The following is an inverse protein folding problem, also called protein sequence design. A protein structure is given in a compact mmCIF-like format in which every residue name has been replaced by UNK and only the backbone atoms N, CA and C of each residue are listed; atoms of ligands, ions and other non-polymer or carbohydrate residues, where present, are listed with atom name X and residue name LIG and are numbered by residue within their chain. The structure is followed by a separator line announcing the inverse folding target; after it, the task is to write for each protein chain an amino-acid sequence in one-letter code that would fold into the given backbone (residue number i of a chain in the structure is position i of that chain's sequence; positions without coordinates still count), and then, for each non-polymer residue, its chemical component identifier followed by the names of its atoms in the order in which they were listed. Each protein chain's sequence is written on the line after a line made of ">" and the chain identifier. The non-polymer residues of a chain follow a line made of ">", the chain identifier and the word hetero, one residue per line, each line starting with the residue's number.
data_IF_932660885232
#
_entry.id   IF_932660885232
#
_cell.length_a   1.000
_cell.length_b   1.000
_cell.length_c   1.000
_cell.angle_alpha   90.00
_cell.angle_beta   90.00
_cell.angle_gamma   90.00
#
_symmetry.space_group_name_H-M   'P 1'
#
loop_
_entity.id
_entity.type
_entity.pdbx_description
1 polymer ?
#
# COMPACT_ATOMS: atom_id res chain seq x y z
N UNK A 1 11.75 -17.39 6.05
CA UNK A 1 12.83 -17.99 7.73
C UNK A 1 13.93 -18.17 6.89
N UNK A 2 15.55 -18.07 7.17
CA UNK A 2 16.27 -18.41 6.63
C UNK A 2 17.12 -19.39 7.61
N UNK A 3 16.88 -19.90 8.74
CA UNK A 3 17.17 -20.66 10.21
C UNK A 3 15.83 -20.71 11.12
N UNK A 4 16.38 -21.86 12.09
CA UNK A 4 15.60 -22.07 12.60
C UNK A 4 16.22 -20.71 13.75
N UNK A 5 15.60 -20.49 15.38
CA UNK A 5 16.10 -19.78 16.06
C UNK A 5 17.64 -20.45 16.74
N UNK A 6 18.66 -19.70 16.66
CA UNK A 6 20.51 -20.27 17.46
C UNK A 6 20.56 -19.67 18.36
N UNK A 7 20.36 -20.38 19.48
CA UNK A 7 20.89 -19.86 20.88
C UNK A 7 22.48 -19.23 21.04
N UNK A 8 22.47 -18.37 21.58
CA UNK A 8 23.96 -17.54 21.43
C UNK A 8 24.56 -17.94 22.90
N UNK A 9 24.00 -19.20 23.37
CA UNK A 9 24.98 -19.60 24.74
C UNK A 9 25.51 -20.62 24.64
N UNK A 10 26.68 -21.34 25.82
CA UNK A 10 27.08 -22.75 25.06
C UNK A 10 26.01 -23.55 25.90
N UNK A 11 26.30 -25.28 25.22
CA UNK A 11 25.55 -25.93 26.04
C UNK A 11 26.04 -26.97 25.07
N UNK A 12 26.81 -27.99 25.79
CA UNK A 12 27.08 -29.47 25.08
C UNK A 12 26.15 -30.35 24.57
N UNK A 13 24.85 -30.17 24.90
CA UNK A 13 24.11 -30.46 23.60
C UNK A 13 23.64 -29.55 22.27
N UNK A 14 23.91 -28.41 22.49
CA UNK A 14 23.73 -27.81 21.16
C UNK A 14 24.54 -27.35 19.96
N UNK A 15 25.84 -28.62 19.95
CA UNK A 15 27.57 -28.58 19.19
C UNK A 15 26.94 -28.72 17.86
N UNK A 16 25.76 -28.65 17.34
CA UNK A 16 24.65 -28.84 15.53
C UNK A 16 24.48 -27.38 15.76
N UNK A 17 23.96 -26.78 16.54
CA UNK A 17 23.26 -25.95 16.53
C UNK A 17 24.79 -24.46 16.17
N UNK A 18 25.17 -24.54 17.62
CA UNK A 18 26.72 -23.99 17.60
C UNK A 18 27.61 -23.90 15.66
N UNK A 19 27.72 -24.89 15.54
CA UNK A 19 28.18 -25.36 13.86
C UNK A 19 27.35 -24.60 12.97
N UNK A 20 26.24 -24.78 12.79
CA UNK A 20 25.11 -24.10 12.22
C UNK A 20 25.06 -22.43 12.31
N UNK A 21 25.31 -22.02 13.54
CA UNK A 21 25.69 -20.15 13.88
C UNK A 21 26.64 -19.68 13.53
N UNK A 22 28.50 -20.57 13.56
CA UNK A 22 29.36 -20.27 13.09
C UNK A 22 29.64 -20.45 11.40
N UNK A 23 28.83 -21.55 10.57
CA UNK A 23 28.54 -21.30 9.13
C UNK A 23 27.56 -19.98 8.90
N UNK A 24 26.32 -19.54 9.29
CA UNK A 24 26.01 -18.51 8.79
C UNK A 24 26.82 -17.57 9.32
N UNK A 25 27.96 -17.13 10.53
CA UNK A 25 28.23 -15.93 10.82
C UNK A 25 29.40 -15.95 9.64
N UNK A 26 29.95 -16.90 9.29
CA UNK A 26 31.01 -16.94 7.94
C UNK A 26 30.44 -16.73 7.04
N UNK A 27 29.21 -17.40 6.50
CA UNK A 27 28.95 -16.65 5.58
C UNK A 27 27.97 -15.42 5.15
N UNK A 28 27.60 -14.75 6.34
CA UNK A 28 27.28 -13.50 6.48
C UNK A 28 28.60 -12.56 6.36
N UNK A 29 30.12 -12.53 7.04
CA UNK A 29 31.11 -12.14 6.74
C UNK A 29 31.43 -12.14 5.24
N UNK A 30 31.59 -13.05 4.34
CA UNK A 30 31.80 -13.28 3.62
C UNK A 30 30.81 -12.61 2.63
N UNK A 31 29.73 -12.49 2.60
CA UNK A 31 28.78 -11.94 1.96
C UNK A 31 29.16 -10.15 2.32
N UNK A 32 29.42 -9.79 3.14
CA UNK A 32 29.42 -8.11 3.32
C UNK A 32 30.56 -7.89 3.01
N UNK A 33 32.46 -8.88 2.71
CA UNK A 33 33.29 -8.66 2.13
C UNK A 33 33.19 -8.69 0.56
N UNK A 34 32.24 -9.64 -0.04
CA UNK A 34 31.73 -9.60 -1.44
C UNK A 34 31.27 -8.34 -1.88
N UNK A 35 30.34 -7.73 -0.39
CA UNK A 35 29.53 -6.63 -1.18
C UNK A 35 30.21 -5.10 -1.06
N UNK A 36 31.35 -4.96 -0.06
CA UNK A 36 32.67 -4.05 0.09
C UNK A 36 33.15 -4.01 -0.84
N UNK A 37 33.85 -5.54 -1.60
CA UNK A 37 34.89 -4.90 -2.81
C UNK A 37 33.97 -5.10 -3.85
N UNK A 38 32.24 -4.97 -4.06
CA UNK A 38 31.74 -4.82 -5.08
C UNK A 38 31.61 -3.29 -5.29
N UNK A 39 31.46 -2.48 -4.30
CA UNK A 39 31.09 -1.38 -4.16
C UNK A 39 32.47 -0.69 -3.81
N UNK A 40 33.73 -0.85 -3.74
CA UNK A 40 34.81 -0.42 -4.06
C UNK A 40 34.89 -0.08 -5.86
N UNK A 41 35.06 -1.15 -5.93
CA UNK A 41 34.97 -1.47 -7.48
C UNK A 41 33.90 -0.48 -8.24
N UNK A 42 32.49 -0.06 -7.97
CA UNK A 42 31.81 0.72 -8.48
C UNK A 42 32.89 2.59 -8.72
N UNK A 43 32.83 2.76 -10.24
CA UNK A 43 33.35 3.94 -10.43
C UNK A 43 32.12 5.49 -10.11
N UNK A 44 32.34 5.42 -8.71
CA UNK A 44 31.75 6.55 -8.29
C UNK A 44 31.69 7.92 -9.66
N UNK A 45 31.10 7.75 -10.75
CA UNK A 45 31.16 9.64 -11.15
C UNK A 45 30.23 9.96 -10.20
N UNK A 46 30.51 11.20 -10.12
CA UNK A 46 29.86 12.20 -9.05
C UNK A 46 28.67 12.47 -10.02
N UNK A 47 27.50 11.50 -9.23
CA UNK A 47 25.83 11.41 -10.06
C UNK A 47 25.24 12.55 -8.86
N UNK A 48 24.54 13.01 -9.55
CA UNK A 48 23.41 13.82 -8.65
C UNK A 48 23.25 13.00 -7.45
N UNK A 49 22.71 14.55 -6.38
CA UNK A 49 22.80 13.81 -5.12
C UNK A 49 21.56 12.87 -4.96
N UNK A 50 22.27 11.41 -3.59
CA UNK A 50 21.30 10.49 -3.97
C UNK A 50 20.60 11.08 -3.13
N UNK A 51 19.26 11.16 -3.34
CA UNK A 51 18.15 11.11 -3.07
C UNK A 51 18.09 10.18 -2.40
N UNK A 52 17.34 9.85 -0.76
CA UNK A 52 17.56 8.75 -0.09
C UNK A 52 16.73 8.10 -0.69
N UNK A 53 16.72 7.39 -1.58
CA UNK A 53 15.85 6.57 -2.69
C UNK A 53 15.91 4.89 -1.89
N UNK A 54 14.43 4.62 -0.67
CA UNK A 54 14.53 3.66 -0.33
C UNK A 54 13.27 2.33 -1.46
N UNK A 55 13.02 3.16 -2.72
CA UNK A 55 12.12 2.43 -3.82
C UNK A 55 12.83 2.71 -4.61
N UNK A 56 12.67 1.85 -5.91
CA UNK A 56 12.85 2.50 -7.32
C UNK A 56 11.83 3.02 -7.62
N UNK A 57 12.44 4.48 -8.18
CA UNK A 57 11.50 5.65 -8.60
C UNK A 57 11.37 5.66 -10.05
N UNK A 58 10.62 4.75 -10.50
CA UNK A 58 9.65 5.43 -11.72
C UNK A 58 9.31 6.51 -11.83
N UNK A 59 9.31 7.04 -13.25
CA UNK A 59 8.96 8.36 -13.66
C UNK A 59 7.92 8.51 -14.73
N UNK A 60 7.33 7.10 -14.85
CA UNK A 60 5.93 7.21 -16.11
C UNK A 60 5.58 5.54 -15.31
N UNK A 61 4.53 5.75 -15.94
CA UNK A 61 3.97 4.13 -15.93
C UNK A 61 2.99 4.24 -17.66
N UNK A 62 2.74 2.87 -17.57
CA UNK A 62 1.58 2.13 -19.18
C UNK A 62 0.46 2.21 -18.39
N UNK A 63 -0.62 3.51 -18.59
CA UNK A 63 -1.74 3.32 -18.37
C UNK A 63 -2.22 1.87 -19.89
N UNK A 64 -3.78 1.50 -19.27
CA UNK A 64 -4.42 0.12 -19.99
C UNK A 64 -4.88 0.15 -21.68
N UNK A 65 -4.82 1.63 -21.90
CA UNK A 65 -5.18 2.02 -23.37
C UNK A 65 -3.50 1.52 -24.13
N UNK A 66 -1.99 1.64 -23.24
CA UNK A 66 -0.81 1.30 -23.91
C UNK A 66 -0.34 2.79 -23.60
N UNK A 67 -1.08 3.53 -23.23
CA UNK A 67 -0.21 5.05 -23.03
C UNK A 67 0.42 5.48 -22.27
N UNK A 68 1.63 5.86 -22.44
CA UNK A 68 2.62 6.17 -21.66
C UNK A 68 2.68 7.31 -20.95
N UNK A 69 2.53 7.86 -19.77
CA UNK A 69 2.25 8.77 -19.08
C UNK A 69 3.97 8.74 -18.02
N UNK A 70 4.21 10.01 -18.20
CA UNK A 70 4.75 10.42 -17.09
C UNK A 70 4.66 11.30 -15.94
N UNK A 71 5.41 11.38 -14.71
CA UNK A 71 5.48 11.94 -13.73
C UNK A 71 6.21 12.60 -12.80
N UNK A 72 5.98 13.72 -12.05
CA UNK A 72 7.02 14.14 -11.24
C UNK A 72 6.22 13.62 -9.47
N UNK A 73 7.45 13.20 -8.60
CA UNK A 73 7.20 12.78 -7.47
C UNK A 73 7.21 14.08 -6.68
N UNK A 74 5.98 14.51 -5.82
CA UNK A 74 5.58 16.08 -4.96
C UNK A 74 5.61 15.88 -3.46
N UNK A 75 5.17 15.06 -3.36
CA UNK A 75 5.05 14.39 -1.88
C UNK A 75 5.03 13.00 -1.53
N UNK A 76 6.03 12.73 -0.65
CA UNK A 76 5.62 11.15 0.08
C UNK A 76 5.03 11.55 1.53
N UNK A 77 4.17 10.65 1.61
CA UNK A 77 3.58 10.13 3.26
C UNK A 77 4.05 9.50 4.15
N UNK A 78 4.61 10.78 4.79
CA UNK A 78 5.96 10.03 5.67
C UNK A 78 5.49 9.09 6.44
N UNK A 79 6.43 7.04 6.68
CA UNK A 79 6.14 6.13 7.14
C UNK A 79 5.33 5.36 6.43
N UNK A 80 4.69 5.49 4.81
CA UNK A 80 3.95 5.22 4.10
C UNK A 80 4.50 4.98 2.93
N UNK A 81 4.54 3.97 2.09
CA UNK A 81 4.82 3.85 0.90
C UNK A 81 4.05 4.15 -0.57
N UNK A 82 3.55 5.43 -0.08
CA UNK A 82 2.76 6.05 -0.91
C UNK A 82 3.06 7.47 -0.89
N UNK A 83 2.35 7.90 -2.30
CA UNK A 83 3.30 9.50 -2.84
C UNK A 83 2.43 9.90 -3.48
N UNK A 84 2.00 11.34 -3.36
CA UNK A 84 1.16 11.93 -3.90
C UNK A 84 1.74 13.23 -5.05
N UNK A 85 1.82 12.76 -6.54
CA UNK A 85 2.21 13.04 -7.88
C UNK A 85 1.55 13.76 -8.41
N UNK A 86 1.72 14.22 -9.87
CA UNK A 86 1.22 15.02 -10.65
C UNK A 86 1.72 14.14 -12.28
N UNK A 87 0.80 14.48 -12.74
CA UNK A 87 1.13 13.55 -14.62
C UNK A 87 1.90 14.98 -14.86
N UNK A 88 2.47 14.71 -16.25
CA UNK A 88 2.87 16.18 -16.76
C UNK A 88 1.81 16.79 -17.30
N UNK A 89 0.62 16.00 -17.76
CA UNK A 89 -0.47 17.47 -17.62
C UNK A 89 -1.35 17.68 -16.84
N UNK A 90 -0.57 18.14 -15.71
CA UNK A 90 -1.04 18.08 -14.20
C UNK A 90 -2.32 17.24 -13.61
N UNK A 91 -2.54 16.53 -13.77
CA UNK A 91 -3.51 15.49 -13.20
C UNK A 91 -3.07 14.59 -12.10
N UNK A 92 -3.87 15.05 -10.92
CA UNK A 92 -3.37 14.42 -9.79
C UNK A 92 -3.18 13.40 -9.76
N UNK A 93 -2.62 12.32 -9.36
CA UNK A 93 -2.33 11.00 -8.94
C UNK A 93 -1.79 10.66 -7.93
N UNK A 94 -2.21 9.05 -7.23
CA UNK A 94 -1.12 8.58 -6.13
C UNK A 94 -0.89 7.37 -6.36
N UNK A 95 0.26 6.97 -6.35
CA UNK A 95 1.20 6.30 -6.03
C UNK A 95 1.88 5.70 -5.41
N UNK A 96 1.18 3.98 -5.33
CA UNK A 96 1.64 2.86 -4.22
C UNK A 96 2.62 2.08 -4.80
N UNK A 97 3.42 1.54 -3.84
CA UNK A 97 4.46 0.83 -3.54
C UNK A 97 3.97 -0.27 -2.61
N UNK A 98 4.03 -1.85 -3.33
CA UNK A 98 3.50 -3.12 -2.48
C UNK A 98 3.80 -3.81 -2.79
N UNK A 99 4.09 -4.93 -2.29
CA UNK A 99 4.47 -6.63 -2.49
C UNK A 99 3.27 -7.49 -3.12
N UNK A 100 2.35 -6.96 -2.76
CA UNK A 100 0.59 -7.84 -3.28
C UNK A 100 -0.04 -6.28 -3.31
N UNK A 101 -0.98 -6.57 -4.75
CA UNK A 101 -2.09 -6.20 -4.80
C UNK A 101 -3.03 -7.00 -5.71
N UNK A 102 -4.73 -6.53 -4.91
CA UNK A 102 -5.82 -7.31 -5.84
C UNK A 102 -6.16 -6.29 -6.40
N UNK A 103 -5.40 -6.15 -8.14
CA UNK A 103 -6.09 -5.43 -9.28
C UNK A 103 -7.69 -5.70 -9.51
N UNK A 104 -7.84 -6.88 -9.35
CA UNK A 104 -9.23 -7.26 -10.13
C UNK A 104 -10.22 -6.93 -8.98
N UNK A 105 -10.01 -6.71 -7.62
CA UNK A 105 -11.11 -6.13 -6.60
C UNK A 105 -11.29 -4.82 -6.35
N UNK A 106 -10.07 -4.24 -6.86
CA UNK A 106 -9.83 -2.87 -6.90
C UNK A 106 -11.04 -2.56 -8.05
N UNK A 107 -10.43 -3.14 -9.26
CA UNK A 107 -11.87 -2.57 -10.38
C UNK A 107 -13.09 -2.79 -10.40
N UNK A 108 -13.01 -3.86 -9.62
CA UNK A 108 -15.00 -4.66 -9.46
C UNK A 108 -15.45 -3.34 -8.61
N UNK A 109 -14.72 -2.88 -7.60
CA UNK A 109 -15.27 -1.41 -6.70
C UNK A 109 -14.87 0.00 -7.41
N UNK A 110 -13.92 -0.18 -8.46
CA UNK A 110 -14.18 1.07 -9.28
C UNK A 110 -14.98 1.27 -9.77
N UNK A 111 -15.75 -0.07 -10.71
CA UNK A 111 -16.43 0.13 -11.94
C UNK A 111 -18.20 0.28 -11.42
N UNK A 112 -18.24 -0.02 -9.77
CA UNK A 112 -19.67 0.57 -9.07
C UNK A 112 -19.00 2.02 -8.39
N UNK A 113 -18.20 2.54 -8.38
CA UNK A 113 -17.83 4.03 -7.71
C UNK A 113 -17.69 3.73 -6.32
N UNK A 114 -17.27 2.80 -6.01
CA UNK A 114 -16.79 2.98 -4.93
C UNK A 114 -15.13 2.89 -4.55
N UNK A 115 -14.60 2.62 -5.15
CA UNK A 115 -13.09 2.81 -5.16
C UNK A 115 -12.26 3.52 -6.16
N UNK A 116 -11.49 4.72 -5.67
CA UNK A 116 -10.41 5.03 -6.97
C UNK A 116 -10.18 4.70 -8.77
N UNK A 117 -10.33 5.69 -9.27
CA UNK A 117 -9.69 4.99 -10.74
C UNK A 117 -8.66 4.62 -10.58
N UNK A 118 -8.52 3.51 -11.10
CA UNK A 118 -6.79 2.54 -11.14
C UNK A 118 -6.35 3.13 -12.77
N UNK A 119 -5.25 3.79 -12.32
CA UNK A 119 -4.40 3.43 -13.89
C UNK A 119 -3.59 3.04 -14.13
N UNK A 120 -2.62 2.43 -13.14
CA UNK A 120 -2.20 1.10 -13.78
C UNK A 120 -1.63 0.16 -12.36
N UNK A 121 -1.22 -0.77 -12.39
CA UNK A 121 -0.45 -1.63 -11.70
C UNK A 121 0.34 -2.29 -12.50
N UNK A 122 2.07 -1.82 -12.19
CA UNK A 122 3.22 -2.72 -12.73
C UNK A 122 3.68 -3.21 -11.75
N UNK A 123 4.33 -4.49 -12.71
CA UNK A 123 5.36 -5.31 -12.29
C UNK A 123 7.31 -4.46 -11.75
N UNK A 124 7.46 -4.11 -10.80
CA UNK A 124 8.80 -3.88 -10.64
C UNK A 124 10.06 -5.07 -10.19
N UNK A 125 11.23 -4.67 -10.43
CA UNK A 125 12.06 -5.50 -9.96
C UNK A 125 11.88 -5.64 -8.22
N UNK A 126 12.54 -6.87 -8.20
CA UNK A 126 12.31 -6.79 -6.60
C UNK A 126 10.99 -7.24 -6.06
N UNK A 127 9.78 -7.42 -6.67
CA UNK A 127 8.91 -8.19 -6.62
C UNK A 127 8.03 -6.96 -6.03
N UNK A 128 8.32 -5.75 -6.20
CA UNK A 128 7.08 -4.69 -5.92
C UNK A 128 6.55 -4.22 -6.94
N UNK A 129 5.19 -4.39 -6.51
CA UNK A 129 4.56 -3.21 -7.35
C UNK A 129 3.80 -1.96 -7.47
N UNK A 130 4.10 -1.34 -8.26
CA UNK A 130 3.83 0.07 -8.48
C UNK A 130 1.95 0.26 -8.73
N UNK A 131 1.21 0.46 -8.11
CA UNK A 131 0.30 1.02 -7.98
C UNK A 131 -0.10 2.37 -8.35
N UNK A 132 -0.87 2.77 -9.28
CA UNK A 132 -1.29 4.46 -9.75
C UNK A 132 -3.07 4.69 -9.77
N UNK A 133 -3.36 5.42 -9.25
CA UNK A 133 -4.51 5.74 -9.29
C UNK A 133 -4.96 7.26 -9.23
N UNK A 134 -6.38 7.39 -8.61
CA UNK A 134 -6.36 9.27 -9.09
C UNK A 134 -6.26 9.32 -7.22
N UNK A 135 -5.78 11.14 -7.59
CA UNK A 135 -5.68 11.73 -6.05
C UNK A 135 -6.91 12.20 -5.86
N UNK A 136 -7.96 11.97 -4.59
CA UNK A 136 -8.84 12.27 -4.50
C UNK A 136 -8.82 13.23 -3.00
N UNK A 137 -7.84 13.57 -2.38
CA UNK A 137 -6.98 14.07 -1.21
C UNK A 137 -7.75 15.33 -0.89
N UNK A 138 -7.64 16.20 -2.08
CA UNK A 138 -8.75 17.48 -1.76
C UNK A 138 -10.48 17.19 -1.35
N UNK A 139 -10.67 16.27 -1.69
CA UNK A 139 -11.87 16.27 -1.52
C UNK A 139 -12.92 15.35 -0.64
N UNK A 140 -12.08 14.28 -0.35
CA UNK A 140 -11.88 13.11 0.30
C UNK A 140 -11.22 12.85 2.18
N UNK A 141 -11.64 12.48 2.77
CA UNK A 141 -10.40 12.46 3.92
C UNK A 141 -10.77 10.61 4.83
N UNK A 142 -10.05 10.16 5.53
CA UNK A 142 -10.34 9.14 5.66
C UNK A 142 -11.88 9.66 7.00
N UNK A 143 -12.62 8.22 6.81
CA UNK A 143 -13.77 8.33 7.76
C UNK A 143 -13.08 8.35 9.53
N UNK A 144 -12.02 7.72 9.82
CA UNK A 144 -10.99 7.99 10.88
C UNK A 144 -11.07 9.44 11.32
N UNK A 145 -10.48 10.25 9.95
CA UNK A 145 -9.88 11.59 10.38
C UNK A 145 -10.89 12.58 10.70
N UNK A 146 -11.84 12.11 9.42
CA UNK A 146 -13.38 12.88 10.59
C UNK A 146 -14.05 12.71 11.74
N UNK A 147 -13.97 11.16 12.25
CA UNK A 147 -14.11 10.68 13.09
C UNK A 147 -13.09 11.85 14.54
N UNK A 148 -12.11 11.97 14.20
CA UNK A 148 -11.08 12.63 15.25
C UNK A 148 -11.24 13.92 15.16
N UNK A 149 -11.57 14.82 14.03
CA UNK A 149 -11.42 15.95 13.81
C UNK A 149 -12.81 16.34 14.77
N UNK A 150 -13.77 15.86 14.16
CA UNK A 150 -15.26 15.70 15.04
C UNK A 150 -15.53 14.93 16.00
N UNK A 151 -15.43 15.29 16.90
CA UNK A 151 -16.13 14.52 18.48
C UNK A 151 -17.46 14.57 18.44
N UNK A 152 -18.11 15.41 18.25
CA UNK A 152 -19.28 15.33 17.91
C UNK A 152 -20.01 14.02 16.98
N UNK A 153 -19.02 14.14 15.80
CA UNK A 153 -20.11 12.68 14.88
C UNK A 153 -19.56 11.13 15.23
N UNK A 154 -18.90 11.52 16.87
CA UNK A 154 -18.42 10.45 17.90
C UNK A 154 -20.02 9.58 17.94
N UNK A 155 -20.01 8.36 18.50
CA UNK A 155 -20.97 7.36 18.42
C UNK A 155 -22.46 7.30 19.34
N UNK A 156 -22.59 8.75 19.74
CA UNK A 156 -23.28 9.42 20.76
C UNK A 156 -23.67 10.45 20.37
N UNK A 157 -24.17 10.95 19.44
CA UNK A 157 -24.92 12.05 18.85
C UNK A 157 -26.12 11.89 18.09
N UNK A 158 -27.16 11.39 18.45
CA UNK A 158 -28.26 11.17 18.11
C UNK A 158 -28.97 12.12 16.66
N UNK A 159 -28.40 12.96 16.47
CA UNK A 159 -28.50 13.85 15.36
C UNK A 159 -27.88 13.31 14.41
N UNK A 160 -26.57 12.63 14.51
CA UNK A 160 -26.27 11.62 13.14
C UNK A 160 -26.36 10.63 13.38
N UNK A 161 -26.97 10.07 14.21
CA UNK A 161 -27.05 8.60 13.83
C UNK A 161 -27.91 8.37 12.23
N UNK A 162 -28.50 8.45 12.51
CA UNK A 162 -29.19 8.09 10.80
C UNK A 162 -28.77 8.00 9.44
N UNK A 163 -27.71 9.34 9.61
CA UNK A 163 -26.45 9.56 8.50
C UNK A 163 -25.79 8.43 8.54
N UNK A 164 -25.56 8.23 9.77
CA UNK A 164 -24.06 7.17 10.26
C UNK A 164 -24.84 5.97 10.11
N UNK A 165 -26.20 5.28 9.91
CA UNK A 165 -26.61 3.87 9.84
C UNK A 165 -26.53 4.44 8.31
N UNK A 166 -27.22 4.82 6.99
CA UNK A 166 -27.23 5.08 5.99
C UNK A 166 -26.11 4.67 5.16
N UNK A 167 -24.91 5.47 5.55
CA UNK A 167 -23.63 5.21 5.40
C UNK A 167 -23.46 3.70 6.14
N UNK A 168 -23.36 2.69 6.98
CA UNK A 168 -23.04 1.69 6.97
C UNK A 168 -23.66 1.20 6.15
N UNK A 169 -25.18 1.05 6.20
CA UNK A 169 -26.11 -0.20 5.18
C UNK A 169 -25.67 0.15 3.56
N UNK A 170 -24.82 1.63 3.26
CA UNK A 170 -24.41 1.47 1.95
C UNK A 170 -22.59 0.78 1.67
N UNK A 171 -22.29 0.75 2.99
CA UNK A 171 -20.61 0.23 2.87
C UNK A 171 -20.97 -1.52 2.95
N UNK A 172 -21.42 -1.81 4.12
CA UNK A 172 -22.43 -3.36 4.41
C UNK A 172 -22.66 -3.93 2.66
N UNK A 173 -23.78 -3.30 2.47
CA UNK A 173 -24.35 -3.86 0.98
C UNK A 173 -23.08 -3.93 -0.27
N UNK A 174 -22.17 -2.63 -0.25
CA UNK A 174 -20.91 -2.78 -0.84
C UNK A 174 -20.19 -3.97 -0.61
N UNK A 175 -20.22 -4.57 0.17
CA UNK A 175 -19.34 -5.63 0.71
C UNK A 175 -20.20 -6.79 0.18
N UNK A 176 -21.04 -6.75 0.64
CA UNK A 176 -21.89 -8.00 0.40
C UNK A 176 -21.82 -8.52 -0.99
N UNK A 177 -22.06 -7.60 -2.24
CA UNK A 177 -21.75 -7.73 -3.45
C UNK A 177 -20.44 -7.94 -3.70
N UNK A 178 -19.34 -7.67 -3.09
CA UNK A 178 -17.98 -7.79 -3.44
C UNK A 178 -17.64 -9.14 -2.53
N UNK A 179 -18.13 -9.56 -1.68
CA UNK A 179 -18.24 -11.32 -1.26
C UNK A 179 -19.22 -11.92 -2.51
N UNK A 180 -20.47 -11.88 -2.67
CA UNK A 180 -20.81 -12.40 -4.21
C UNK A 180 -20.45 -12.48 -5.57
N UNK A 181 -19.51 -11.76 -5.50
CA UNK A 181 -18.60 -11.40 -6.79
C UNK A 181 -17.26 -11.84 -6.21
N UNK A 182 -17.06 -13.06 -5.23
CA UNK A 182 -15.50 -13.92 -4.77
C UNK A 182 -14.45 -13.24 -4.72
N UNK A 183 -14.76 -11.70 -3.77
CA UNK A 183 -13.35 -11.28 -3.12
C UNK A 183 -13.69 -10.98 -1.56
N UNK A 184 -12.77 -10.63 -1.29
CA UNK A 184 -12.11 -10.51 0.19
C UNK A 184 -11.34 -9.04 0.38
N UNK A 185 -11.51 -8.25 0.75
CA UNK A 185 -10.94 -6.97 1.10
C UNK A 185 -9.45 -7.44 2.01
N UNK A 186 -10.39 -7.95 3.21
CA UNK A 186 -9.21 -8.38 4.35
C UNK A 186 -8.76 -7.02 5.35
N UNK A 187 -8.92 -5.99 5.11
CA UNK A 187 -8.62 -4.91 6.04
C UNK A 187 -9.70 -3.62 5.83
N UNK A 188 -11.21 -3.97 6.10
CA UNK A 188 -12.20 -3.26 6.24
C UNK A 188 -11.36 -2.42 7.52
N UNK A 189 -11.82 -1.16 7.95
CA UNK A 189 -11.44 -0.22 8.61
C UNK A 189 -11.73 0.95 8.43
N UNK A 190 -12.13 2.26 9.48
CA UNK A 190 -12.01 3.62 9.30
C UNK A 190 -10.99 4.41 8.36
N UNK A 191 -10.18 4.00 8.50
CA UNK A 191 -8.93 4.05 8.13
C UNK A 191 -8.60 4.29 6.27
N UNK A 192 -9.44 2.58 5.83
CA UNK A 192 -9.45 2.58 4.53
C UNK A 192 -10.62 2.71 4.09
N UNK A 193 -11.57 3.45 4.68
CA UNK A 193 -13.11 4.31 3.85
C UNK A 193 -12.70 5.43 3.99
N UNK A 194 -12.77 6.07 2.65
CA UNK A 194 -12.47 7.65 2.41
C UNK A 194 -14.10 8.40 2.09
N UNK A 195 -14.45 9.26 2.85
CA UNK A 195 -15.54 9.88 2.67
C UNK A 195 -15.22 11.49 2.16
N UNK A 196 -16.44 11.90 1.93
CA UNK A 196 -16.46 13.65 1.52
C UNK A 196 -15.78 14.61 2.59
N UNK A 197 -15.03 15.70 2.78
CA UNK A 197 -14.97 16.37 3.59
C UNK A 197 -15.40 17.28 4.17
N UNK A 198 -16.71 17.50 3.06
CA UNK A 198 -18.27 18.08 3.46
C UNK A 198 -19.26 17.35 4.69
N UNK A 199 -18.62 16.07 4.71
CA UNK A 199 -19.22 15.10 5.85
C UNK A 199 -19.90 13.98 4.78
N UNK A 200 -20.82 12.79 5.02
CA UNK A 200 -21.52 11.51 4.49
C UNK A 200 -22.45 12.02 4.75
N UNK A 201 -22.93 12.96 3.80
CA UNK A 201 -24.87 12.94 4.19
C UNK A 201 -25.25 12.38 2.77
N UNK A 202 -24.57 12.49 1.71
CA UNK A 202 -25.25 11.47 0.48
C UNK A 202 -24.62 10.16 0.36
N UNK A 203 -24.29 9.94 1.63
CA UNK A 203 -23.54 7.99 2.02
C UNK A 203 -22.67 7.43 1.14
N UNK A 204 -21.72 8.78 0.26
CA UNK A 204 -20.54 8.76 -0.73
C UNK A 204 -19.80 8.48 -0.07
N UNK A 205 -18.81 6.67 -0.30
CA UNK A 205 -17.60 6.62 0.06
C UNK A 205 -17.16 5.91 -0.76
N UNK A 206 -15.34 5.70 -0.45
CA UNK A 206 -13.93 5.03 -1.56
C UNK A 206 -13.89 3.98 -0.40
N UNK A 207 -13.53 3.04 -0.85
CA UNK A 207 -13.03 2.24 -0.46
C UNK A 207 -11.57 1.75 -0.68
N UNK A 208 -10.60 1.99 -0.19
CA UNK A 208 -9.17 1.88 -0.10
C UNK A 208 -8.24 1.14 0.18
N UNK A 209 -6.87 0.41 -0.53
CA UNK A 209 -6.04 -0.19 0.24
C UNK A 209 -6.47 -1.82 0.11
N UNK A 210 -6.35 -2.25 -0.93
CA UNK A 210 -6.76 -3.12 -1.59
C UNK A 210 -5.13 -4.41 -1.48
N UNK A 211 -4.34 -4.37 -0.29
CA UNK A 211 -2.95 -5.54 -0.35
C UNK A 211 -3.42 -6.35 0.62
N UNK A 212 -4.51 -6.09 1.05
CA UNK A 212 -4.66 -7.78 1.93
C UNK A 212 -5.74 -8.23 1.24
N UNK A 213 -6.73 -8.09 0.07
CA UNK A 213 -7.60 -8.08 -0.81
C UNK A 213 -7.37 -9.72 -1.21
N UNK A 214 -8.12 -10.44 -1.50
CA UNK A 214 -8.12 -11.75 -2.39
C UNK A 214 -8.89 -12.22 -2.75
N UNK A 215 -8.95 -12.98 -3.79
CA UNK A 215 -10.10 -13.96 -4.00
C UNK A 215 -10.58 -15.38 -2.58
N UNK A 216 -11.65 -15.30 -2.52
CA UNK A 216 -12.59 -16.17 -2.05
C UNK A 216 -11.85 -17.81 -2.84
N UNK A 217 -11.07 -18.63 -2.16
CA UNK A 217 -11.05 -19.89 -2.89
C UNK A 217 -12.25 -20.51 -2.38
N UNK A 218 -12.33 -21.07 -3.49
CA UNK A 218 -13.44 -22.25 -3.87
C UNK A 218 -13.10 -23.22 -3.55
N UNK A 219 -13.52 -23.89 -2.26
CA UNK A 219 -13.21 -25.40 -2.10
C UNK A 219 -14.28 -26.59 -3.09
#
# INVERSE_FOLDING_TARGET
>A
MLSPAIPCHYHDADIKMEDMLVRHLGALRRAIDSLDSYYRGLNTSPSLPLRNSTHPYPTSFTSRDGSVHSFIYVFQMKGRNLFFDHMVDGTKICIKFVTRYCEEGHEFLAAKGFALKLHAVERLPGGLQMVVMDDVSDEYISLFNLIQDNPALGFLSEAYLDTRNFLWDNIRQCLVEFHQAGFVHGDICDTNILVKTGGFHDGCFLVVDYDSCGKIKQT
#
